data_IF_907033260670
#
_entry.id   IF_907033260670
#
_cell.length_a   1.000
_cell.length_b   1.000
_cell.length_c   1.000
_cell.angle_alpha   90.00
_cell.angle_beta   90.00
_cell.angle_gamma   90.00
#
_symmetry.space_group_name_H-M   'P 1'
#
loop_
_entity.id
_entity.type
_entity.pdbx_description
1 polymer ?
#
# COMPACT_ATOMS: atom_id res chain seq x y z
N UNK A 1 -7.78 -14.10 -7.98
CA UNK A 1 -6.78 -12.42 -7.17
C UNK A 1 -5.88 -13.26 -6.73
N UNK A 2 -4.44 -12.88 -6.70
CA UNK A 2 -3.65 -13.73 -5.53
C UNK A 2 -3.58 -12.64 -4.81
N UNK A 3 -3.10 -13.30 -3.56
CA UNK A 3 -3.01 -13.04 -2.26
C UNK A 3 -2.39 -11.67 -1.77
N UNK A 4 -1.40 -11.46 -2.90
CA UNK A 4 -0.71 -9.98 -2.84
C UNK A 4 -1.76 -8.86 -2.83
N UNK A 5 -2.49 -9.32 -4.32
CA UNK A 5 -4.01 -8.17 -4.53
C UNK A 5 -5.20 -7.91 -3.81
N UNK A 6 -5.54 -9.48 -2.96
CA UNK A 6 -6.07 -9.52 -2.18
C UNK A 6 -5.68 -8.37 -0.84
N UNK A 7 -4.26 -8.64 -0.37
CA UNK A 7 -3.83 -7.42 0.84
C UNK A 7 -3.72 -6.19 0.41
N UNK A 8 -3.92 -6.05 -1.02
CA UNK A 8 -2.99 -4.58 -1.32
C UNK A 8 -4.99 -3.73 -1.58
N UNK A 9 -5.74 -5.00 -1.66
CA UNK A 9 -7.11 -3.90 -1.94
C UNK A 9 -7.71 -3.78 -0.50
N UNK A 10 -7.49 -4.70 0.48
CA UNK A 10 -7.50 -4.83 1.99
C UNK A 10 -7.29 -3.20 2.63
N UNK A 11 -5.83 -3.14 2.20
CA UNK A 11 -4.98 -1.70 2.72
C UNK A 11 -5.55 -0.52 1.77
N UNK A 12 -6.42 -0.25 0.88
CA UNK A 12 -6.48 0.63 0.04
C UNK A 12 -7.90 0.88 0.49
N UNK A 13 -8.82 -0.08 0.79
CA UNK A 13 -10.10 0.26 1.64
C UNK A 13 -9.94 0.62 3.31
N UNK A 14 -8.83 0.48 3.49
CA UNK A 14 -8.75 0.80 4.76
C UNK A 14 -8.26 2.28 5.03
N UNK A 15 -7.20 2.15 4.05
CA UNK A 15 -6.64 4.17 3.59
C UNK A 15 -8.00 4.90 2.71
N UNK A 16 -9.09 4.34 2.35
CA UNK A 16 -10.40 4.85 1.71
C UNK A 16 -11.04 5.58 2.68
N UNK A 17 -11.13 4.59 3.91
CA UNK A 17 -12.33 4.76 5.34
C UNK A 17 -11.24 5.57 5.73
N UNK A 18 -9.97 6.16 5.86
CA UNK A 18 -8.71 7.04 6.83
C UNK A 18 -9.48 8.14 6.15
N UNK A 19 -9.36 8.16 4.88
CA UNK A 19 -9.24 9.73 3.72
C UNK A 19 -10.66 10.36 3.82
N UNK A 20 -11.92 9.43 3.84
CA UNK A 20 -13.43 9.92 3.51
C UNK A 20 -13.55 10.12 5.16
N UNK A 21 -13.08 9.50 6.43
CA UNK A 21 -13.06 10.54 7.53
C UNK A 21 -12.42 11.86 7.98
N UNK A 22 -11.36 12.20 6.83
CA UNK A 22 -10.52 12.93 7.07
C UNK A 22 -11.09 14.15 6.91
N UNK A 23 -10.92 15.43 8.03
CA UNK A 23 -12.08 16.79 7.95
C UNK A 23 -10.91 17.85 7.64
N UNK A 24 -9.58 17.72 7.98
CA UNK A 24 -8.17 18.99 7.91
C UNK A 24 -8.33 19.06 6.48
N UNK A 25 -8.34 20.24 6.09
CA UNK A 25 -7.96 20.65 5.04
C UNK A 25 -6.48 21.34 5.03
N UNK A 26 -5.22 20.64 4.42
CA UNK A 26 -3.77 21.36 4.46
C UNK A 26 -3.80 21.88 2.57
N UNK A 27 -3.91 23.11 2.94
CA UNK A 27 -4.43 24.01 1.54
C UNK A 27 -2.74 23.78 0.91
N UNK A 28 -1.46 23.94 1.45
CA UNK A 28 -0.50 23.71 0.69
C UNK A 28 -0.01 22.36 -0.27
N UNK A 29 -0.84 21.12 -0.26
CA UNK A 29 -0.43 19.90 -0.70
C UNK A 29 -0.34 20.27 -2.49
N UNK A 30 0.19 19.87 -3.28
CA UNK A 30 0.33 19.69 -4.37
C UNK A 30 -0.98 18.48 -4.81
N UNK A 31 -1.70 19.10 -5.92
CA UNK A 31 -3.02 17.94 -6.18
C UNK A 31 -2.66 16.48 -6.08
N UNK A 32 -2.05 15.83 -6.93
CA UNK A 32 -1.91 14.56 -6.07
C UNK A 32 -1.78 13.99 -4.93
N UNK A 33 -1.45 14.83 -3.79
CA UNK A 33 -1.22 14.74 -2.29
C UNK A 33 -2.73 14.90 -1.38
N UNK A 34 -3.74 15.49 -2.20
CA UNK A 34 -5.22 15.94 -2.03
C UNK A 34 -5.33 14.99 -1.30
N UNK A 35 -6.55 14.62 -0.33
CA UNK A 35 -7.44 13.32 0.00
C UNK A 35 -8.30 13.18 -1.22
N UNK A 36 -8.88 14.08 -2.42
CA UNK A 36 -9.95 13.30 -2.99
C UNK A 36 -9.20 12.89 -4.26
N UNK A 37 -7.72 12.98 -4.59
CA UNK A 37 -7.15 12.55 -5.71
C UNK A 37 -6.51 11.34 -5.00
N UNK A 38 -6.55 10.64 -3.60
CA UNK A 38 -5.79 9.77 -2.95
C UNK A 38 -7.14 8.63 -3.00
N UNK A 39 -8.87 9.27 -2.69
CA UNK A 39 -9.80 8.40 -2.70
C UNK A 39 -9.92 7.87 -4.60
N UNK A 40 -9.48 8.70 -5.43
CA UNK A 40 -9.80 8.27 -6.21
C UNK A 40 -8.37 7.39 -6.76
N UNK A 41 -7.29 7.27 -6.11
CA UNK A 41 -6.46 6.17 -6.24
C UNK A 41 -6.79 4.87 -5.69
N UNK A 42 -7.54 4.93 -4.61
CA UNK A 42 -8.01 3.80 -3.77
C UNK A 42 -9.28 2.96 -4.50
N UNK A 43 -9.79 4.02 -5.33
CA UNK A 43 -10.80 3.19 -5.98
C UNK A 43 -10.26 2.58 -7.21
N UNK A 44 -9.32 3.44 -8.01
CA UNK A 44 -8.61 2.69 -8.86
C UNK A 44 -8.06 1.17 -8.83
N UNK A 45 -7.25 1.19 -7.50
CA UNK A 45 -6.96 -0.17 -7.17
C UNK A 45 -7.69 -1.26 -7.07
N UNK A 46 -9.16 -0.21 -6.19
CA UNK A 46 -10.10 -1.52 -6.22
C UNK A 46 -10.66 -2.24 -7.78
N UNK A 47 -10.99 -1.74 -8.48
CA UNK A 47 -11.57 -1.31 -9.78
C UNK A 47 -10.35 -2.42 -10.76
N UNK A 48 -9.11 -2.56 -10.70
CA UNK A 48 -7.86 -3.20 -11.13
C UNK A 48 -7.37 -4.48 -10.61
N UNK A 49 -8.20 -4.38 -9.79
CA UNK A 49 -7.58 -5.86 -8.56
C UNK A 49 -7.26 -6.99 -9.20
N UNK A 50 -8.58 -7.66 -10.02
CA UNK A 50 -8.98 -8.54 -10.69
C UNK A 50 -7.91 -9.12 -12.03
N UNK A 51 -7.83 -7.97 -12.75
CA UNK A 51 -7.02 -8.04 -14.11
C UNK A 51 -5.77 -7.31 -14.22
N UNK A 52 -5.53 -6.61 -12.92
CA UNK A 52 -4.04 -5.55 -13.33
C UNK A 52 -3.05 -6.57 -12.51
N UNK A 53 -1.86 -6.09 -12.73
CA UNK A 53 -0.27 -6.96 -12.67
C UNK A 53 -0.54 -6.03 -10.95
N UNK A 54 0.28 -7.37 -9.72
CA UNK A 54 0.20 -7.04 -8.13
C UNK A 54 1.08 -5.85 -8.17
N UNK A 55 2.19 -5.62 -8.67
CA UNK A 55 3.24 -4.93 -8.82
C UNK A 55 3.03 -3.12 -9.16
N UNK A 56 1.90 -3.56 -10.09
CA UNK A 56 1.60 -2.10 -10.09
C UNK A 56 0.44 -1.55 -8.66
N UNK A 57 -0.37 -2.45 -8.66
CA UNK A 57 -1.37 -2.17 -7.07
C UNK A 57 -0.79 -1.99 -6.39
N UNK A 58 0.65 -2.70 -5.84
CA UNK A 58 1.91 -2.37 -4.91
C UNK A 58 2.42 -1.02 -4.84
N UNK A 59 2.75 -0.41 -5.72
CA UNK A 59 3.62 0.67 -6.34
C UNK A 59 2.17 1.43 -5.91
N UNK A 60 0.77 1.57 -6.49
CA UNK A 60 -0.04 2.25 -6.03
C UNK A 60 -0.48 2.61 -4.48
N UNK A 61 -0.36 1.63 -4.09
CA UNK A 61 -1.09 1.11 -3.21
C UNK A 61 0.15 2.32 -1.66
N UNK A 62 1.69 2.02 -1.81
CA UNK A 62 2.84 2.93 -1.64
C UNK A 62 2.67 4.13 -1.94
N UNK A 63 2.29 4.65 -2.86
CA UNK A 63 2.16 5.82 -2.91
C UNK A 63 0.84 6.98 -2.20
N UNK A 64 -0.26 5.56 -2.41
CA UNK A 64 -1.52 6.09 -1.56
C UNK A 64 -1.09 6.86 0.39
N UNK A 65 -0.61 5.50 0.61
CA UNK A 65 0.37 5.56 2.01
C UNK A 65 1.38 6.53 2.65
N UNK A 66 1.84 6.85 1.34
CA UNK A 66 3.37 7.88 1.55
C UNK A 66 2.70 9.33 1.75
N UNK A 67 1.42 9.26 0.75
CA UNK A 67 0.68 10.63 1.04
C UNK A 67 0.33 10.89 2.21
N UNK A 68 -0.34 9.86 2.42
CA UNK A 68 -1.22 10.21 3.63
C UNK A 68 -0.79 10.48 5.03
N UNK A 69 1.06 9.73 5.12
CA UNK A 69 2.33 10.46 5.94
C UNK A 69 2.25 11.74 5.49
N UNK A 70 2.62 11.88 4.47
CA UNK A 70 3.21 13.14 4.36
C UNK A 70 1.95 14.43 4.52
N UNK A 71 0.60 14.54 4.22
CA UNK A 71 -0.97 15.14 4.77
C UNK A 71 -1.32 14.75 6.62
N UNK A 72 -0.18 14.28 7.06
CA UNK A 72 -0.64 13.84 8.73
C UNK A 72 -1.58 13.06 8.74
N UNK A 73 -2.37 12.21 7.57
CA UNK A 73 -3.47 11.72 7.89
C UNK A 73 -3.29 10.38 8.81
N UNK A 74 -2.06 10.07 8.85
CA UNK A 74 -1.54 9.27 9.82
C UNK A 74 -0.13 9.28 9.74
N UNK A 75 0.43 8.79 10.95
CA UNK A 75 2.36 8.36 11.67
C UNK A 75 2.72 7.23 10.54
N UNK A 76 3.59 6.95 10.72
CA UNK A 76 4.49 5.77 10.93
C UNK A 76 3.68 4.71 11.35
N UNK A 77 3.20 4.74 12.41
CA UNK A 77 3.18 3.95 13.95
C UNK A 77 1.37 3.56 13.39
N UNK A 78 0.72 4.48 12.59
CA UNK A 78 -0.86 4.22 12.35
C UNK A 78 -0.47 3.24 10.90
N UNK A 79 0.37 3.66 10.09
CA UNK A 79 0.50 3.40 8.95
C UNK A 79 0.88 1.77 9.11
N UNK A 80 2.06 1.33 9.95
CA UNK A 80 1.83 0.08 10.19
C UNK A 80 1.04 -0.71 10.88
N UNK A 81 0.21 -0.15 11.71
CA UNK A 81 -0.82 -0.82 12.83
C UNK A 81 -1.60 -1.12 11.65
N UNK A 82 -2.15 -0.09 10.71
CA UNK A 82 -3.30 -0.86 9.38
C UNK A 82 -2.36 -2.00 8.37
N UNK A 83 -1.06 -2.31 8.45
CA UNK A 83 -0.73 -2.56 7.48
C UNK A 83 -0.58 -4.41 8.12
N UNK A 84 -0.46 -4.15 9.61
CA UNK A 84 -0.19 -5.42 10.03
C UNK A 84 -1.69 -5.96 10.15
N UNK A 85 -3.04 -5.54 10.38
CA UNK A 85 -4.11 -5.98 10.45
C UNK A 85 -4.39 -6.21 9.24
N UNK A 86 -4.58 -5.62 8.63
CA UNK A 86 -4.70 -6.20 6.75
C UNK A 86 -4.05 -7.38 6.55
N UNK A 87 -2.64 -7.54 7.03
CA UNK A 87 -1.83 -9.02 6.61
C UNK A 87 -2.52 -9.69 7.68
N UNK A 88 -2.88 -9.87 9.06
CA UNK A 88 -3.64 -10.72 10.04
C UNK A 88 -4.89 -11.07 9.28
N UNK A 89 -5.85 -10.07 8.90
CA UNK A 89 -6.87 -10.67 8.14
C UNK A 89 -6.97 -11.35 6.76
N UNK A 90 -5.88 -11.37 5.58
CA UNK A 90 -5.51 -11.82 4.53
C UNK A 90 -4.17 -12.20 4.31
N UNK A 91 -3.48 -12.20 5.38
CA UNK A 91 -2.31 -13.33 5.00
C UNK A 91 -2.29 -14.53 5.60
N UNK A 92 -2.24 -15.24 4.61
CA UNK A 92 -2.10 -17.01 4.95
C UNK A 92 -0.93 -16.78 5.19
N UNK A 93 -0.24 -17.93 6.64
CA UNK A 93 0.45 -18.27 6.99
C UNK A 93 1.34 -18.89 6.27
N UNK A 94 1.72 -18.15 4.77
CA UNK A 94 2.54 -18.29 3.98
C UNK A 94 3.72 -18.24 4.09
N UNK A 95 5.46 -18.49 3.97
CA UNK A 95 6.79 -18.60 3.78
C UNK A 95 7.04 -17.01 3.84
N UNK A 96 6.35 -15.76 3.83
CA UNK A 96 6.91 -14.61 3.16
C UNK A 96 7.77 -14.11 4.43
N UNK A 97 8.04 -15.20 6.01
CA UNK A 97 9.16 -14.49 6.93
C UNK A 97 10.26 -14.92 6.46
N UNK A 98 10.50 -15.82 5.55
CA UNK A 98 11.74 -16.01 4.99
C UNK A 98 11.87 -15.09 3.81
N UNK A 99 11.12 -14.61 2.65
CA UNK A 99 11.27 -12.93 2.02
C UNK A 99 11.51 -11.40 2.82
N UNK A 100 10.92 -11.67 3.78
CA UNK A 100 11.46 -10.07 4.51
C UNK A 100 12.76 -10.53 5.30
N UNK A 101 13.20 -11.89 5.46
CA UNK A 101 14.81 -11.93 6.05
C UNK A 101 16.06 -11.84 5.21
N UNK A 102 15.32 -12.33 3.20
CA UNK A 102 16.46 -12.83 2.80
C UNK A 102 17.27 -11.32 2.37
N UNK A 103 16.96 -10.61 2.44
CA UNK A 103 17.59 -8.96 2.36
C UNK A 103 18.88 -8.86 3.57
N UNK A 104 18.88 -9.61 4.50
CA UNK A 104 19.45 -9.37 5.33
C UNK A 104 20.50 -10.77 5.32
N UNK A 105 20.34 -12.02 4.96
CA UNK A 105 20.77 -12.83 4.41
C UNK A 105 22.44 -12.98 3.24
N UNK A 106 23.10 -12.42 3.86
CA UNK A 106 24.44 -11.85 2.49
C UNK A 106 24.76 -13.75 1.85
N UNK A 107 24.15 -14.43 2.23
CA UNK A 107 23.68 -16.27 1.54
C UNK A 107 22.97 -16.15 0.72
N UNK A 108 21.72 -14.98 0.39
CA UNK A 108 20.17 -15.25 0.00
C UNK A 108 20.98 -14.62 -1.22
N UNK A 109 19.69 -15.37 -2.59
CA UNK A 109 19.92 -15.46 -4.03
C UNK A 109 19.17 -13.67 -3.92
N UNK A 110 18.66 -13.33 -3.43
CA UNK A 110 17.76 -12.11 -2.92
C UNK A 110 18.66 -10.77 -3.95
N UNK A 111 18.24 -10.66 -5.56
CA UNK A 111 18.28 -9.61 -6.48
C UNK A 111 17.57 -8.67 -6.01
N UNK A 112 18.10 -7.16 -5.92
CA UNK A 112 16.96 -6.22 -5.44
C UNK A 112 16.66 -5.99 -7.33
N UNK A 113 15.52 -6.32 -7.82
CA UNK A 113 14.85 -5.85 -8.82
C UNK A 113 14.37 -4.35 -8.94
N UNK A 114 15.32 -3.67 -8.97
CA UNK A 114 15.03 -2.11 -9.45
C UNK A 114 13.82 -2.16 -10.35
N UNK A 115 13.11 -2.78 -10.56
CA UNK A 115 12.22 -3.13 -12.19
C UNK A 115 11.66 -1.70 -12.72
N UNK A 116 12.78 -1.54 -13.81
CA UNK A 116 12.41 -0.78 -14.27
C UNK A 116 13.42 -0.95 -16.12
N UNK A 117 12.94 -1.75 -16.70
CA UNK A 117 13.02 -1.71 -18.42
C UNK A 117 12.21 -2.75 -18.95
N UNK A 118 11.09 -3.09 -19.67
CA UNK A 118 10.24 -4.71 -20.41
C UNK A 118 9.16 -3.52 -20.48
#
# INVERSE_FOLDING_TARGET
MDDASLLIVAMAKHCKSVIENWNKSVPDLPLALRPKHLLWMCNKIEEHAEGGPATKLHRWIGFVQSAMVANRMLNLDGLKTMFDEAKRAHGVAGHDMEDLIDHLDPTSSFELDIGGEG
#
